data_IF_364210962207
#
_entry.id   IF_364210962207
#
_cell.length_a   1.000
_cell.length_b   1.000
_cell.length_c   1.000
_cell.angle_alpha   90.00
_cell.angle_beta   90.00
_cell.angle_gamma   90.00
#
_symmetry.space_group_name_H-M   'P 1'
#
loop_
_entity.id
_entity.type
_entity.pdbx_description
1 polymer ?
#
# COMPACT_ATOMS: atom_id res chain seq x y z
N UNK A 1 -88.91 -5.34 11.07
CA UNK A 1 -87.66 -4.77 11.00
C UNK A 1 -87.03 -5.72 12.25
N UNK A 2 -85.87 -5.90 11.68
CA UNK A 2 -84.70 -6.39 12.55
C UNK A 2 -83.46 -6.95 11.79
N UNK A 3 -82.80 -6.00 10.93
CA UNK A 3 -81.63 -6.24 10.21
C UNK A 3 -80.25 -7.02 10.69
N UNK A 4 -80.47 -8.52 11.21
CA UNK A 4 -79.45 -9.08 12.00
C UNK A 4 -78.29 -9.70 10.92
N UNK A 5 -77.27 -8.21 10.32
CA UNK A 5 -76.45 -9.09 9.45
C UNK A 5 -75.08 -8.49 9.86
N UNK A 6 -73.99 -9.45 10.08
CA UNK A 6 -72.64 -9.69 10.21
C UNK A 6 -71.91 -9.71 8.97
N UNK A 7 -71.46 -8.74 8.71
CA UNK A 7 -69.88 -8.34 7.39
C UNK A 7 -69.17 -9.01 7.88
N UNK A 8 -68.17 -10.00 7.63
CA UNK A 8 -67.19 -10.44 7.57
C UNK A 8 -65.96 -9.91 6.83
N UNK A 9 -64.93 -9.52 7.52
CA UNK A 9 -63.90 -9.20 6.63
C UNK A 9 -62.75 -9.95 6.93
N UNK A 10 -61.80 -9.78 5.69
CA UNK A 10 -60.60 -10.35 5.81
C UNK A 10 -59.32 -9.95 5.39
N UNK A 11 -58.19 -9.62 5.99
CA UNK A 11 -57.12 -8.93 5.58
C UNK A 11 -56.12 -9.53 5.47
N UNK A 12 -55.59 -9.98 3.80
CA UNK A 12 -54.03 -10.56 4.10
C UNK A 12 -52.90 -9.72 3.84
N UNK A 13 -51.94 -9.78 5.03
CA UNK A 13 -50.82 -8.82 4.72
C UNK A 13 -49.48 -9.35 4.89
N UNK A 14 -48.84 -8.59 3.39
CA UNK A 14 -47.69 -9.12 2.93
C UNK A 14 -46.50 -8.59 3.74
N UNK A 15 -45.67 -9.31 4.81
CA UNK A 15 -44.43 -8.71 5.07
C UNK A 15 -42.95 -9.08 4.05
N UNK A 16 -42.78 -7.91 3.36
CA UNK A 16 -41.46 -7.58 3.29
C UNK A 16 -40.20 -8.09 3.94
N UNK A 17 -40.10 -9.39 3.79
CA UNK A 17 -38.60 -9.76 4.50
C UNK A 17 -37.69 -8.94 3.80
N UNK A 18 -36.99 -8.03 4.71
CA UNK A 18 -35.43 -7.66 4.00
C UNK A 18 -34.68 -8.92 4.33
N UNK A 19 -34.81 -9.84 3.50
CA UNK A 19 -34.06 -11.03 2.94
C UNK A 19 -32.65 -9.88 2.35
N UNK A 20 -31.52 -9.40 3.56
CA UNK A 20 -30.47 -9.37 3.07
C UNK A 20 -30.20 -10.63 2.73
N UNK A 21 -29.24 -10.58 1.15
CA UNK A 21 -28.33 -11.44 1.32
C UNK A 21 -26.83 -11.65 2.64
N UNK A 22 -26.68 -12.72 2.89
CA UNK A 22 -25.56 -13.15 3.49
C UNK A 22 -23.93 -12.46 2.72
N UNK A 23 -23.61 -12.18 3.54
CA UNK A 23 -22.66 -11.41 3.45
C UNK A 23 -21.53 -12.10 1.92
N UNK A 24 -21.70 -12.44 0.91
CA UNK A 24 -20.50 -12.74 -0.24
C UNK A 24 -19.23 -13.15 0.87
N UNK A 25 -18.90 -13.98 1.43
CA UNK A 25 -17.41 -14.38 1.71
C UNK A 25 -16.79 -14.18 0.37
N UNK A 26 -16.01 -12.90 0.20
CA UNK A 26 -15.16 -13.19 -1.50
C UNK A 26 -14.05 -14.14 -0.80
N UNK A 27 -14.21 -15.57 -1.94
CA UNK A 27 -13.17 -16.25 -1.72
C UNK A 27 -11.88 -15.53 -2.72
N UNK A 28 -10.99 -15.55 -1.85
CA UNK A 28 -9.73 -15.30 -2.11
C UNK A 28 -8.71 -16.30 -2.96
N UNK A 29 -8.29 -16.27 -4.01
CA UNK A 29 -7.26 -17.29 -4.45
C UNK A 29 -8.38 -18.32 -5.52
N UNK A 30 -9.19 -17.88 -5.94
CA UNK A 30 -10.44 -18.04 -6.92
C UNK A 30 -9.73 -17.37 -8.68
N UNK A 31 -9.45 -17.94 -9.48
CA UNK A 31 -9.45 -17.66 -11.23
C UNK A 31 -10.60 -18.57 -11.28
N UNK A 32 -11.41 -17.39 -12.48
CA UNK A 32 -12.28 -17.95 -12.70
C UNK A 32 -12.24 -17.89 -14.84
N UNK A 33 -12.04 -18.86 -15.31
CA UNK A 33 -12.07 -18.56 -16.74
C UNK A 33 -13.29 -19.09 -17.47
N UNK A 34 -14.48 -18.87 -18.66
CA UNK A 34 -15.24 -19.31 -18.68
C UNK A 34 -16.38 -19.98 -18.07
N UNK A 35 -16.63 -19.58 -16.79
CA UNK A 35 -17.27 -20.36 -16.06
C UNK A 35 -16.55 -21.80 -15.33
N UNK A 36 -15.41 -22.01 -15.42
CA UNK A 36 -14.49 -22.98 -14.71
C UNK A 36 -13.55 -22.21 -13.64
N UNK A 37 -13.68 -22.78 -12.59
CA UNK A 37 -13.63 -21.79 -11.63
C UNK A 37 -12.53 -22.58 -10.26
N UNK A 38 -10.71 -22.41 -10.54
CA UNK A 38 -9.32 -23.59 -10.28
C UNK A 38 -9.23 -22.77 -8.81
N UNK A 39 -8.75 -23.78 -7.52
CA UNK A 39 -8.49 -23.56 -6.43
C UNK A 39 -6.83 -22.93 -7.14
N UNK A 40 -5.92 -22.17 -6.68
CA UNK A 40 -4.26 -22.32 -7.03
C UNK A 40 -3.89 -22.17 -5.62
N UNK A 41 -3.26 -23.51 -5.49
CA UNK A 41 -2.29 -23.23 -4.21
C UNK A 41 -0.96 -22.14 -4.17
N UNK A 42 -0.99 -21.50 -3.58
CA UNK A 42 0.16 -20.72 -3.21
C UNK A 42 1.53 -21.03 -3.50
N UNK A 43 1.80 -20.98 -4.75
CA UNK A 43 3.32 -21.05 -5.34
C UNK A 43 3.90 -19.69 -5.26
N UNK A 44 5.31 -19.57 -4.95
CA UNK A 44 5.74 -18.80 -5.13
C UNK A 44 5.71 -18.07 -6.48
N UNK A 45 5.32 -16.82 -6.57
CA UNK A 45 4.02 -16.22 -7.66
C UNK A 45 4.97 -14.65 -8.52
N UNK A 46 6.05 -15.37 -9.58
CA UNK A 46 6.47 -14.26 -10.31
C UNK A 46 5.18 -13.33 -10.87
N UNK A 47 3.58 -13.90 -10.66
CA UNK A 47 2.75 -12.51 -11.24
C UNK A 47 2.44 -11.59 -10.32
N UNK A 48 2.80 -12.17 -9.04
CA UNK A 48 2.54 -11.13 -7.76
C UNK A 48 2.31 -9.49 -7.98
N UNK A 49 3.12 -9.07 -9.05
CA UNK A 49 3.33 -8.47 -9.24
C UNK A 49 2.46 -7.61 -10.02
N UNK A 50 2.28 -8.52 -11.48
CA UNK A 50 1.29 -8.11 -12.63
C UNK A 50 0.01 -8.36 -11.79
N UNK A 51 -0.35 -9.15 -10.83
CA UNK A 51 -1.95 -9.22 -10.34
C UNK A 51 -2.15 -7.92 -8.73
N UNK A 52 -0.81 -7.78 -8.40
CA UNK A 52 -1.45 -6.34 -7.11
C UNK A 52 -1.35 -5.07 -8.13
N UNK A 53 -0.45 -5.02 -9.28
CA UNK A 53 -0.25 -3.21 -9.58
C UNK A 53 -1.71 -3.02 -10.33
N UNK A 54 -2.61 -3.82 -11.14
CA UNK A 54 -4.24 -2.88 -11.74
C UNK A 54 -4.87 -2.68 -9.87
N UNK A 55 -4.64 -3.06 -9.02
CA UNK A 55 -5.72 -2.64 -8.02
C UNK A 55 -4.78 -1.30 -7.13
N UNK A 56 -3.40 -1.55 -7.35
CA UNK A 56 -2.75 -0.37 -6.37
C UNK A 56 -3.01 0.46 -7.10
N UNK A 57 -2.81 0.83 -8.87
CA UNK A 57 -3.25 1.64 -9.47
C UNK A 57 -5.05 2.52 -9.00
N UNK A 58 -5.42 1.02 -9.42
CA UNK A 58 -6.89 2.07 -9.09
C UNK A 58 -7.28 2.50 -7.55
N UNK A 59 -6.37 2.02 -6.70
CA UNK A 59 -6.48 2.71 -5.00
C UNK A 59 -5.80 3.99 -5.09
N UNK A 60 -4.50 4.42 -5.77
CA UNK A 60 -4.02 5.26 -5.79
C UNK A 60 -5.14 6.28 -6.70
N UNK A 61 -5.44 6.15 -7.96
CA UNK A 61 -6.31 6.85 -8.83
C UNK A 61 -7.52 7.53 -8.08
N UNK A 62 -7.84 6.73 -6.99
CA UNK A 62 -8.87 6.99 -6.13
C UNK A 62 -8.71 8.12 -5.50
N UNK A 63 -7.69 8.15 -4.65
CA UNK A 63 -6.68 9.30 -4.31
C UNK A 63 -7.06 10.16 -4.77
N UNK A 64 -6.34 10.46 -6.05
CA UNK A 64 -6.19 11.27 -6.84
C UNK A 64 -6.94 12.06 -7.70
N UNK A 65 -8.39 11.44 -7.41
CA UNK A 65 -9.84 11.60 -8.19
C UNK A 65 -9.78 13.58 -7.66
N UNK A 66 -10.36 13.91 -9.40
CA UNK A 66 -10.47 15.44 -9.36
C UNK A 66 -9.10 16.24 -9.75
N UNK A 67 -8.08 15.84 -9.47
CA UNK A 67 -6.74 16.89 -9.96
C UNK A 67 -6.70 16.66 -11.48
N UNK A 68 -6.45 17.86 -12.22
CA UNK A 68 -6.43 18.18 -13.56
C UNK A 68 -4.79 17.47 -13.56
N UNK A 69 -3.99 17.48 -13.14
CA UNK A 69 -3.01 16.41 -13.77
C UNK A 69 -2.54 15.36 -12.86
N UNK A 70 -3.24 14.11 -12.18
CA UNK A 70 -3.14 13.30 -11.70
C UNK A 70 -1.68 12.47 -11.47
N UNK A 71 -1.10 12.21 -10.49
CA UNK A 71 0.01 11.77 -10.76
C UNK A 71 -0.18 10.51 -9.58
N UNK A 72 0.45 9.12 -10.01
CA UNK A 72 0.18 8.49 -8.96
C UNK A 72 1.68 7.62 -8.35
N UNK A 73 1.12 7.37 -6.51
CA UNK A 73 2.39 7.15 -6.21
C UNK A 73 3.34 8.39 -5.28
N UNK A 74 2.84 9.72 -5.54
CA UNK A 74 3.49 10.47 -4.87
C UNK A 74 4.18 10.18 -3.81
N UNK A 75 5.26 11.06 -3.29
CA UNK A 75 5.62 11.68 -1.77
C UNK A 75 6.04 12.79 -1.61
N UNK A 76 6.57 12.95 -0.58
CA UNK A 76 6.97 14.15 -0.31
C UNK A 76 8.70 14.24 0.58
N UNK A 77 9.37 15.03 0.16
CA UNK A 77 10.65 15.24 0.42
C UNK A 77 10.77 15.42 2.22
N UNK A 78 11.13 14.98 2.73
CA UNK A 78 12.05 14.89 4.71
C UNK A 78 13.28 15.27 4.23
N UNK A 79 13.67 16.46 5.26
CA UNK A 79 15.18 16.38 5.11
C UNK A 79 15.63 16.15 7.21
N UNK A 80 16.58 15.36 7.47
CA UNK A 80 17.25 15.11 8.59
C UNK A 80 18.23 16.12 8.89
N UNK A 81 18.78 16.41 10.09
CA UNK A 81 19.92 17.07 10.41
C UNK A 81 20.72 16.50 11.06
N UNK A 82 22.07 15.84 10.47
CA UNK A 82 23.02 15.18 11.04
C UNK A 82 23.84 16.02 11.85
N UNK A 83 24.28 15.96 12.99
CA UNK A 83 24.85 17.15 14.04
C UNK A 83 26.29 16.40 14.26
N UNK A 84 26.96 16.31 14.07
CA UNK A 84 28.72 16.17 13.87
C UNK A 84 29.31 15.65 15.15
N UNK A 85 28.50 16.37 16.09
CA UNK A 85 28.99 16.28 18.03
C UNK A 85 28.18 15.64 18.75
N UNK A 86 27.16 14.93 18.53
CA UNK A 86 25.84 14.56 19.35
C UNK A 86 25.60 13.01 19.48
N UNK A 87 25.38 12.63 20.86
CA UNK A 87 25.85 11.54 21.46
C UNK A 87 23.72 10.51 20.73
N UNK A 88 23.42 11.50 19.94
CA UNK A 88 22.04 11.49 19.42
C UNK A 88 21.91 11.67 17.72
N UNK A 89 21.91 10.77 17.18
CA UNK A 89 21.41 10.44 15.51
C UNK A 89 19.74 10.30 15.53
N UNK A 90 19.10 11.41 15.70
CA UNK A 90 17.99 11.20 14.98
C UNK A 90 17.31 10.84 13.51
N UNK A 91 18.46 10.84 12.63
CA UNK A 91 18.41 10.60 11.61
C UNK A 91 18.93 9.08 11.17
N UNK A 92 19.39 8.24 12.21
CA UNK A 92 20.30 6.99 11.65
C UNK A 92 19.33 6.17 11.20
N UNK A 93 20.03 5.14 11.03
CA UNK A 93 19.10 3.69 9.70
C UNK A 93 18.87 2.73 11.39
N UNK A 94 20.52 3.00 12.61
CA UNK A 94 20.64 2.06 13.66
C UNK A 94 19.21 2.25 14.66
N UNK A 95 19.16 1.57 15.18
CA UNK A 95 18.35 1.79 16.45
C UNK A 95 17.01 2.33 16.52
N UNK A 96 16.13 2.34 15.12
CA UNK A 96 14.84 3.01 15.11
C UNK A 96 13.56 1.55 15.79
N UNK A 97 14.31 0.24 15.85
CA UNK A 97 13.51 -0.83 16.23
C UNK A 97 13.39 -0.85 18.12
N UNK A 98 15.01 -0.16 18.33
CA UNK A 98 15.50 -0.15 20.10
C UNK A 98 14.88 1.33 20.46
N UNK A 99 13.55 1.35 20.68
CA UNK A 99 13.25 2.73 20.92
C UNK A 99 13.82 3.75 21.97
N UNK A 100 14.54 4.09 22.29
CA UNK A 100 15.27 4.44 23.88
C UNK A 100 15.95 5.82 23.51
N UNK A 101 15.68 6.90 22.42
CA UNK A 101 16.02 7.90 22.13
C UNK A 101 15.44 8.70 21.19
N UNK A 102 14.09 8.23 20.58
CA UNK A 102 13.76 8.76 19.57
C UNK A 102 12.79 10.30 20.55
N UNK A 103 12.71 10.25 21.55
CA UNK A 103 11.49 11.13 22.08
C UNK A 103 12.43 12.84 22.76
N UNK A 104 13.64 12.93 22.34
CA UNK A 104 14.12 13.75 22.15
C UNK A 104 14.88 14.56 20.94
N UNK A 105 14.40 13.64 20.11
CA UNK A 105 14.28 14.03 18.53
C UNK A 105 12.72 14.87 18.20
N UNK A 106 13.13 16.25 17.09
CA UNK A 106 11.98 17.01 16.93
C UNK A 106 11.08 16.35 16.60
N UNK A 107 9.51 16.79 16.57
CA UNK A 107 8.07 15.64 16.14
C UNK A 107 8.54 15.59 14.13
N UNK A 108 9.12 16.55 13.41
CA UNK A 108 9.71 16.14 12.31
C UNK A 108 10.79 14.68 11.95
N UNK A 109 11.35 14.62 13.17
CA UNK A 109 12.56 13.43 12.99
C UNK A 109 12.16 12.62 13.61
N UNK A 110 10.87 12.32 14.57
CA UNK A 110 10.10 11.44 15.39
C UNK A 110 9.43 10.61 14.35
N UNK A 111 8.61 11.74 13.06
CA UNK A 111 7.78 11.65 12.09
C UNK A 111 8.68 10.43 11.14
N UNK A 112 9.71 11.02 10.54
CA UNK A 112 10.46 10.15 9.98
C UNK A 112 10.07 8.90 10.38
N UNK A 113 11.43 9.29 11.46
CA UNK A 113 11.60 7.50 12.08
C UNK A 113 10.61 6.87 12.19
N UNK A 114 9.33 6.82 12.08
CA UNK A 114 7.85 6.45 12.00
C UNK A 114 7.69 6.27 10.81
N UNK A 115 7.83 6.78 9.79
CA UNK A 115 7.99 6.48 8.27
C UNK A 115 8.79 5.60 7.92
N UNK A 116 10.11 5.46 8.47
CA UNK A 116 11.02 4.46 8.12
C UNK A 116 10.93 2.93 9.13
N UNK A 117 10.63 2.97 10.10
CA UNK A 117 9.68 2.19 11.00
C UNK A 117 8.73 1.31 10.08
N UNK A 118 8.02 2.22 8.87
CA UNK A 118 6.86 1.55 8.71
C UNK A 118 7.15 1.70 6.90
N UNK A 119 8.58 1.30 7.01
CA UNK A 119 9.07 1.36 5.32
C UNK A 119 8.34 1.65 4.56
N UNK A 120 8.16 3.38 4.51
CA UNK A 120 7.57 4.20 3.41
C UNK A 120 8.76 5.47 3.39
N UNK A 121 9.82 5.32 3.63
CA UNK A 121 10.93 6.16 3.16
C UNK A 121 11.63 5.13 2.19
N UNK A 122 12.38 6.47 2.00
CA UNK A 122 13.19 5.88 0.42
C UNK A 122 14.34 6.86 0.36
N UNK A 123 15.57 6.65 0.84
CA UNK A 123 16.99 7.88 1.12
C UNK A 123 17.31 7.99 -0.12
N UNK A 124 17.28 9.70 -0.09
CA UNK A 124 17.83 9.60 -1.74
C UNK A 124 19.12 10.39 -1.61
N UNK A 125 19.95 10.66 -0.82
CA UNK A 125 21.28 11.33 -0.53
C UNK A 125 21.71 11.80 0.63
N UNK A 126 22.86 12.72 0.73
CA UNK A 126 23.37 13.64 2.16
C UNK A 126 23.72 14.27 0.95
N UNK A 127 23.94 16.06 1.94
CA UNK A 127 24.47 17.28 1.29
C UNK A 127 24.72 18.34 3.02
N UNK A 128 25.82 18.67 2.26
CA UNK A 128 26.28 19.88 3.14
C UNK A 128 25.20 20.96 3.09
N UNK A 129 24.56 21.69 4.23
CA UNK A 129 23.78 22.63 4.36
C UNK A 129 24.55 24.02 4.53
N UNK A 130 25.10 23.49 5.19
CA UNK A 130 26.00 25.37 5.99
C UNK A 130 27.66 24.28 5.76
N UNK A 131 28.40 24.95 4.45
CA UNK A 131 29.50 25.13 4.86
C UNK A 131 30.58 26.42 5.65
N UNK A 132 31.99 26.02 5.92
CA UNK A 132 32.40 27.15 6.62
C UNK A 132 33.28 28.06 5.86
N UNK A 133 32.96 29.18 5.69
CA UNK A 133 33.18 30.00 5.04
C UNK A 133 34.67 30.50 4.54
N UNK A 134 35.76 30.16 5.72
CA UNK A 134 37.23 30.31 5.37
C UNK A 134 37.27 28.78 4.82
N UNK A 135 37.40 27.74 5.12
CA UNK A 135 37.85 26.28 5.25
C UNK A 135 36.93 25.48 4.35
N UNK A 136 36.02 25.79 4.20
CA UNK A 136 35.01 25.30 3.30
C UNK A 136 34.25 23.96 3.52
N UNK A 137 35.12 23.58 5.03
CA UNK A 137 34.45 22.20 5.29
C UNK A 137 33.16 22.36 5.87
N UNK A 138 32.19 21.26 5.40
CA UNK A 138 30.95 21.23 5.74
C UNK A 138 30.76 21.04 7.56
N UNK A 139 30.21 22.12 8.48
CA UNK A 139 29.46 22.41 9.12
C UNK A 139 28.30 22.11 9.30
N UNK A 140 27.77 21.24 8.92
CA UNK A 140 26.35 20.62 8.56
C UNK A 140 25.60 19.87 7.86
N UNK A 141 25.85 18.79 7.76
CA UNK A 141 24.72 17.55 7.00
C UNK A 141 23.78 17.41 7.05
N UNK A 142 22.69 17.37 6.12
CA UNK A 142 21.50 16.71 5.55
C UNK A 142 21.30 15.78 4.97
N UNK A 143 20.36 14.77 5.36
CA UNK A 143 19.95 13.43 4.97
C UNK A 143 18.82 13.93 4.35
N UNK A 144 18.64 13.70 3.12
CA UNK A 144 17.33 13.79 2.55
C UNK A 144 16.80 12.53 2.32
N UNK A 145 15.26 12.07 2.48
CA UNK A 145 14.00 11.07 2.22
C UNK A 145 13.24 11.27 1.64
N UNK A 146 12.43 10.50 0.13
CA UNK A 146 11.36 11.11 0.19
C UNK A 146 10.27 9.84 0.60
N UNK A 147 8.98 10.22 1.47
CA UNK A 147 8.08 9.67 2.38
C UNK A 147 7.36 9.79 1.55
N UNK A 148 6.33 7.93 1.38
CA UNK A 148 5.11 7.72 0.70
C UNK A 148 4.08 7.21 1.80
N UNK A 149 3.08 7.68 0.73
CA UNK A 149 1.89 7.43 1.98
C UNK A 149 1.59 5.72 1.85
N UNK A 150 2.21 4.99 1.04
CA UNK A 150 2.33 2.90 1.29
C UNK A 150 3.58 2.29 1.02
N UNK A 151 3.53 1.42 1.45
CA UNK A 151 5.17 0.63 0.84
C UNK A 151 5.43 0.09 -0.59
N UNK A 152 3.70 -0.02 -1.42
CA UNK A 152 3.74 -0.62 -2.39
C UNK A 152 3.96 0.83 -3.41
N UNK A 153 3.91 2.18 -3.05
CA UNK A 153 4.13 3.25 -3.94
C UNK A 153 5.01 3.60 -3.45
N UNK A 154 6.20 3.48 -2.09
CA UNK A 154 7.63 3.21 -2.34
C UNK A 154 8.39 2.31 -3.00
N UNK A 155 8.01 1.32 -3.24
CA UNK A 155 8.58 -0.04 -4.08
C UNK A 155 7.92 -0.01 -5.67
N UNK A 156 6.90 0.87 -5.95
CA UNK A 156 6.95 1.29 -6.99
C UNK A 156 7.76 2.50 -7.79
N UNK A 157 7.87 3.11 -6.83
CA UNK A 157 9.09 4.54 -7.30
C UNK A 157 10.79 3.66 -7.40
N UNK A 158 10.90 3.19 -5.97
CA UNK A 158 12.52 2.61 -6.06
C UNK A 158 12.45 1.36 -6.95
N UNK A 159 11.96 0.19 -6.91
CA UNK A 159 12.13 -0.53 -8.28
C UNK A 159 11.61 -0.30 -9.87
N UNK A 160 10.48 0.05 -9.79
CA UNK A 160 9.71 0.66 -10.89
C UNK A 160 10.52 1.79 -11.55
N UNK A 161 10.26 3.24 -11.07
CA UNK A 161 10.59 4.28 -11.82
C UNK A 161 12.47 4.25 -11.53
N UNK A 162 12.80 4.07 -10.42
CA UNK A 162 14.28 4.50 -10.58
C UNK A 162 15.46 3.58 -11.43
N UNK A 163 15.00 2.34 -11.50
CA UNK A 163 15.66 0.91 -12.07
C UNK A 163 15.37 0.69 -13.51
N UNK A 164 13.95 1.01 -13.91
CA UNK A 164 13.41 0.96 -15.11
C UNK A 164 13.43 1.94 -16.43
N UNK A 165 12.88 3.44 -16.02
CA UNK A 165 12.58 4.57 -16.28
C UNK A 165 14.04 5.75 -16.21
N UNK A 166 14.19 5.97 -15.23
CA UNK A 166 15.64 7.15 -14.74
C UNK A 166 15.68 7.27 -13.03
N UNK A 167 16.91 6.76 -13.03
CA UNK A 167 17.41 6.62 -11.51
C UNK A 167 17.41 8.18 -11.26
N UNK A 168 17.65 8.77 -11.62
CA UNK A 168 17.82 10.23 -10.82
C UNK A 168 16.13 10.64 -10.95
N UNK A 169 15.21 9.79 -11.11
CA UNK A 169 13.36 10.59 -10.90
C UNK A 169 13.73 11.50 -9.67
N UNK A 170 13.75 11.07 -8.82
CA UNK A 170 13.53 11.61 -7.34
C UNK A 170 14.53 12.66 -7.15
N UNK A 171 15.14 13.34 -8.14
CA UNK A 171 16.51 14.07 -7.76
C UNK A 171 17.55 13.88 -6.64
N UNK A 172 18.53 15.06 -6.79
CA UNK A 172 19.62 14.58 -5.92
C UNK A 172 19.06 15.12 -4.22
N UNK A 173 19.99 15.27 -3.17
CA UNK A 173 19.50 15.42 -1.52
C UNK A 173 19.08 16.67 -1.53
N UNK A 174 19.74 17.41 -2.14
CA UNK A 174 19.41 19.23 -1.83
C UNK A 174 18.66 19.35 -2.68
N UNK A 175 18.10 18.81 -3.88
CA UNK A 175 16.47 19.18 -4.84
C UNK A 175 15.94 18.36 -5.28
N UNK A 176 15.44 17.35 -4.11
CA UNK A 176 14.81 16.36 -4.10
C UNK A 176 13.30 16.79 -4.55
N UNK A 177 12.66 15.59 -5.51
CA UNK A 177 11.05 16.33 -5.64
C UNK A 177 9.96 15.52 -5.51
N UNK A 178 10.50 14.34 -5.26
CA UNK A 178 9.54 13.10 -5.13
C UNK A 178 8.20 12.91 -5.62
N UNK A 179 7.93 13.58 -6.82
CA UNK A 179 7.04 13.43 -7.54
C UNK A 179 6.05 12.36 -7.72
N UNK A 180 4.94 11.46 -7.79
CA UNK A 180 3.93 10.93 -8.52
C UNK A 180 4.49 10.43 -9.95
N UNK A 181 4.16 9.50 -10.25
CA UNK A 181 4.26 9.03 -11.68
C UNK A 181 3.32 9.52 -12.12
N UNK A 182 3.79 9.72 -13.59
CA UNK A 182 2.20 10.16 -14.58
C UNK A 182 2.03 8.87 -15.10
N UNK A 183 0.57 9.00 -15.86
CA UNK A 183 0.18 7.58 -16.60
C UNK A 183 1.19 7.46 -17.49
N UNK A 184 1.71 7.62 -17.93
CA UNK A 184 2.46 7.61 -18.94
C UNK A 184 3.96 6.70 -18.55
N UNK A 185 4.51 7.41 -17.65
CA UNK A 185 5.41 6.52 -16.34
C UNK A 185 5.13 5.30 -16.41
N UNK A 186 3.79 5.20 -15.77
CA UNK A 186 3.10 3.92 -15.26
C UNK A 186 2.96 2.85 -15.95
N UNK A 187 2.58 3.32 -17.69
CA UNK A 187 2.11 2.63 -18.27
C UNK A 187 3.66 1.84 -19.04
N UNK A 188 4.56 2.56 -19.25
CA UNK A 188 6.34 2.24 -19.70
C UNK A 188 6.94 1.20 -18.42
N UNK A 189 6.52 1.58 -16.95
CA UNK A 189 6.49 0.27 -15.95
C UNK A 189 6.05 -1.56 -16.54
N UNK A 190 7.36 -2.02 -16.51
CA UNK A 190 7.02 -4.05 -16.53
C UNK A 190 6.82 -4.29 -14.83
N UNK A 191 5.60 -3.93 -14.52
CA UNK A 191 5.51 -4.57 -13.08
C UNK A 191 5.06 -6.03 -12.66
N UNK A 192 5.30 -7.27 -13.96
CA UNK A 192 5.68 -8.03 -13.32
C UNK A 192 7.71 -8.06 -13.28
N UNK A 193 8.38 -7.26 -13.10
CA UNK A 193 9.94 -7.20 -12.83
C UNK A 193 9.67 -6.37 -11.51
N UNK A 194 8.85 -6.46 -11.12
CA UNK A 194 8.76 -5.61 -9.60
C UNK A 194 9.02 -6.49 -8.69
N UNK A 195 9.83 -6.72 -7.77
CA UNK A 195 9.60 -7.27 -6.88
C UNK A 195 8.84 -6.29 -5.40
N UNK A 196 7.90 -7.21 -5.06
CA UNK A 196 6.85 -6.65 -4.17
C UNK A 196 7.02 -7.33 -2.79
N UNK A 197 7.80 -8.81 -2.98
CA UNK A 197 7.68 -9.28 -1.84
C UNK A 197 9.20 -9.74 -0.84
N UNK A 198 10.17 -10.04 -2.06
CA UNK A 198 11.41 -9.86 -1.17
C UNK A 198 11.49 -8.79 -0.40
N UNK A 199 12.27 -8.52 0.67
CA UNK A 199 12.20 -7.37 1.67
C UNK A 199 13.54 -6.10 0.99
N UNK A 200 13.40 -5.32 0.70
CA UNK A 200 14.54 -4.45 0.43
C UNK A 200 14.62 -3.18 1.34
N UNK A 201 16.20 -2.89 1.51
CA UNK A 201 16.02 -2.34 2.86
C UNK A 201 16.11 -0.80 1.90
N UNK A 202 15.88 0.22 2.56
CA UNK A 202 15.63 1.48 1.71
C UNK A 202 16.06 2.67 2.59
N UNK A 203 17.32 2.15 3.53
CA UNK A 203 18.17 3.29 3.70
C UNK A 203 19.75 2.84 3.59
N UNK A 204 20.41 3.86 3.80
CA UNK A 204 22.00 3.33 3.14
C UNK A 204 22.96 2.31 3.80
N UNK A 205 22.23 2.00 5.41
CA UNK A 205 22.77 0.97 5.65
C UNK A 205 21.84 0.11 6.80
N UNK A 206 22.23 -1.39 6.46
CA UNK A 206 21.15 -2.62 7.58
C UNK A 206 21.34 -3.56 6.62
N UNK A 207 20.15 -4.43 7.19
CA UNK A 207 20.19 -5.62 6.80
C UNK A 207 18.69 -5.68 6.33
N UNK A 208 18.24 -6.72 5.43
CA UNK A 208 16.69 -6.46 4.22
C UNK A 208 16.22 -7.44 6.18
N UNK A 209 14.86 -7.04 6.53
CA UNK A 209 13.91 -7.43 7.52
C UNK A 209 12.40 -7.72 6.61
N UNK A 210 12.10 -9.20 6.68
CA UNK A 210 10.53 -9.54 6.12
C UNK A 210 9.55 -8.49 6.29
N UNK A 211 9.20 -7.13 7.14
CA UNK A 211 8.57 -6.39 7.28
C UNK A 211 8.80 -5.77 5.85
N UNK A 212 9.66 -5.04 5.47
CA UNK A 212 10.22 -4.08 4.11
C UNK A 212 9.59 -4.39 3.04
N UNK A 213 9.15 -6.10 2.68
CA UNK A 213 8.28 -6.21 1.63
C UNK A 213 6.76 -6.03 1.86
N UNK A 214 5.85 -6.56 0.98
CA UNK A 214 4.72 -6.37 1.39
C UNK A 214 3.54 -7.51 1.84
N UNK A 215 4.52 -8.55 2.09
CA UNK A 215 4.28 -9.83 2.39
C UNK A 215 3.68 -9.45 4.00
N UNK A 216 4.32 -8.49 4.62
CA UNK A 216 3.98 -8.43 5.93
C UNK A 216 2.75 -7.63 6.43
N UNK A 217 2.13 -7.20 5.46
CA UNK A 217 0.82 -6.03 5.33
C UNK A 217 -0.33 -6.80 4.80
N UNK A 218 -0.19 -7.98 4.23
CA UNK A 218 -1.20 -8.82 3.35
C UNK A 218 -1.30 -9.81 4.28
N UNK A 219 -1.89 -9.35 5.03
CA UNK A 219 -3.42 -9.92 5.99
C UNK A 219 -4.33 -10.82 5.12
N UNK A 220 -4.27 -12.44 4.99
CA UNK A 220 -4.87 -12.85 4.03
C UNK A 220 -5.71 -13.78 5.27
N UNK A 221 -6.24 -13.16 5.74
CA UNK A 221 -7.27 -13.90 6.34
C UNK A 221 -8.69 -14.83 5.38
N UNK A 222 -8.12 -15.94 4.85
CA UNK A 222 -8.75 -16.42 3.85
C UNK A 222 -10.02 -17.20 4.16
N UNK A 223 -11.15 -16.90 4.15
CA UNK A 223 -12.00 -17.85 4.84
C UNK A 223 -12.11 -19.56 3.90
N UNK A 224 -12.04 -20.44 4.87
CA UNK A 224 -12.11 -21.94 3.93
C UNK A 224 -12.68 -22.34 3.17
N UNK A 225 -11.54 -21.93 1.91
CA UNK A 225 -12.21 -21.88 0.21
C UNK A 225 -13.47 -23.20 0.33
N UNK A 226 -13.25 -24.14 0.85
CA UNK A 226 -14.01 -25.41 0.95
C UNK A 226 -15.71 -24.81 0.93
N UNK A 227 -15.58 -24.56 1.93
CA UNK A 227 -16.97 -23.76 2.72
C UNK A 227 -17.38 -22.66 1.75
N UNK A 228 -16.91 -22.00 1.69
CA UNK A 228 -17.10 -21.15 0.30
C UNK A 228 -17.74 -21.58 -1.03
N UNK A 229 -16.88 -22.55 -1.49
CA UNK A 229 -17.33 -23.21 -2.42
C UNK A 229 -18.56 -24.19 -2.51
N UNK A 230 -18.48 -25.01 -1.13
CA UNK A 230 -20.05 -25.64 -1.12
C UNK A 230 -20.91 -24.95 -0.97
N UNK A 231 -20.88 -23.61 -0.02
CA UNK A 231 -22.10 -22.68 -0.14
C UNK A 231 -22.48 -22.01 -1.78
N UNK A 232 -21.44 -21.53 -2.58
CA UNK A 232 -21.80 -21.00 -4.03
C UNK A 232 -22.23 -22.24 -4.47
N UNK A 233 -21.98 -23.31 -4.55
CA UNK A 233 -22.73 -24.79 -5.15
C UNK A 233 -23.61 -24.97 -4.49
N UNK A 234 -24.59 -24.96 -3.39
CA UNK A 234 -25.31 -24.90 -3.22
C UNK A 234 -26.51 -23.90 -3.45
N UNK A 235 -26.46 -23.01 -3.96
CA UNK A 235 -27.31 -21.46 -4.25
C UNK A 235 -26.57 -21.98 -5.90
N UNK A 236 -25.96 -22.72 -6.32
CA UNK A 236 -25.98 -22.53 -7.90
C UNK A 236 -27.00 -23.98 -8.43
N UNK A 237 -26.95 -24.54 -7.05
CA UNK A 237 -28.59 -26.00 -7.10
C UNK A 237 -29.49 -25.70 -6.76
N UNK A 238 -29.53 -24.99 -6.06
CA UNK A 238 -30.95 -24.39 -5.58
C UNK A 238 -31.74 -23.49 -6.63
N UNK A 239 -30.45 -22.64 -6.88
CA UNK A 239 -31.80 -22.14 -8.37
C UNK A 239 -31.78 -22.38 -9.78
N UNK A 240 -30.98 -23.88 -9.63
CA UNK A 240 -31.12 -24.55 -11.18
C UNK A 240 -32.67 -25.60 -10.64
N UNK A 241 -32.84 -25.64 -9.53
CA UNK A 241 -34.32 -26.07 -8.94
C UNK A 241 -35.57 -25.00 -8.86
N UNK A 242 -35.49 -24.21 -9.24
CA UNK A 242 -36.21 -23.01 -9.00
C UNK A 242 -36.70 -22.46 -10.56
N UNK A 243 -36.47 -23.85 -11.54
CA UNK A 243 -37.01 -23.05 -12.80
C UNK A 243 -37.32 -24.65 -13.22
#
# INVERSE_FOLDING_TARGET
MNNNACSLYEQVYRCDETVCPQPVACVRDLFCADGDCTEHAATQNDGFGEAMAPMAVAGAAGAEFGKTQATLFSGHPVQCKIWVWDIIDCCSNEGWADKLHIDLCREEDKALGKAKLNYLAHYVGEFCSQKDPIFGTCLEHKRTYCVFDSKMARIIQAEGRLRQLNPNALGDAEHTRCAGLSVNELQSLDMGRIDFLNPVYPFPQGQPTKEAGIVGDVVLNSPDASKAMDEIKRRVQKKAEQK
#
